data_IF_329591343424
#
_entry.id   IF_329591343424
#
_cell.length_a   1.000
_cell.length_b   1.000
_cell.length_c   1.000
_cell.angle_alpha   90.00
_cell.angle_beta   90.00
_cell.angle_gamma   90.00
#
_symmetry.space_group_name_H-M   'P 1'
#
loop_
_entity.id
_entity.type
_entity.pdbx_description
1 polymer ?
#
# COMPACT_ATOMS: atom_id res chain seq x y z
N UNK A 1 -7.48 -18.37 7.95
CA UNK A 1 -7.36 -17.31 6.65
C UNK A 1 -5.95 -16.95 6.78
N UNK A 2 -4.95 -17.47 5.41
CA UNK A 2 -3.67 -16.69 5.58
C UNK A 2 -4.25 -15.10 5.20
N UNK A 3 -4.10 -13.93 5.86
CA UNK A 3 -4.14 -12.86 4.92
C UNK A 3 -2.65 -12.59 4.37
N UNK A 4 -2.84 -12.35 2.83
CA UNK A 4 -2.43 -12.20 1.76
C UNK A 4 -1.40 -10.84 2.43
N UNK A 5 0.12 -10.85 2.14
CA UNK A 5 0.86 -10.19 2.34
C UNK A 5 1.82 -10.30 1.32
N UNK A 6 1.98 -8.27 1.35
CA UNK A 6 2.99 -7.73 -0.12
C UNK A 6 4.09 -7.52 1.17
N UNK A 7 5.21 -7.92 0.42
CA UNK A 7 6.69 -6.79 0.30
C UNK A 7 6.95 -5.57 0.14
N UNK A 8 6.94 -4.37 1.38
CA UNK A 8 7.00 -3.41 0.89
C UNK A 8 8.43 -2.76 1.65
N UNK A 9 8.59 -1.65 1.15
CA UNK A 9 10.24 -0.91 2.10
C UNK A 9 9.70 0.56 2.69
N UNK A 10 10.09 0.72 3.73
CA UNK A 10 10.30 2.08 4.25
C UNK A 10 10.79 3.33 3.45
N UNK A 11 10.03 4.36 2.81
CA UNK A 11 10.31 4.96 2.15
C UNK A 11 11.32 6.06 2.54
N UNK A 12 12.02 5.89 3.68
CA UNK A 12 12.96 7.15 4.76
C UNK A 12 14.20 6.24 4.87
N UNK A 13 13.49 4.72 4.94
CA UNK A 13 15.26 3.57 4.98
C UNK A 13 15.46 2.92 4.72
N UNK A 14 14.40 2.59 3.63
CA UNK A 14 14.37 1.64 2.82
C UNK A 14 14.67 0.02 3.27
N UNK A 15 13.78 0.29 4.29
CA UNK A 15 14.13 -1.08 5.73
C UNK A 15 12.62 -1.54 4.96
N UNK A 16 12.84 -3.24 4.33
CA UNK A 16 11.83 -4.28 4.12
C UNK A 16 10.65 -4.65 4.94
N UNK A 17 9.66 -4.50 5.13
CA UNK A 17 8.82 -5.08 5.65
C UNK A 17 7.44 -5.64 5.12
N UNK A 18 7.09 -6.44 5.66
CA UNK A 18 5.82 -7.34 5.14
C UNK A 18 4.18 -6.51 5.48
N UNK A 19 3.63 -5.69 4.87
CA UNK A 19 2.44 -5.47 4.97
C UNK A 19 1.11 -6.56 4.65
N UNK A 20 0.05 -6.58 5.64
CA UNK A 20 -1.16 -7.63 5.16
C UNK A 20 -2.07 -6.83 4.56
N UNK A 21 -2.53 -7.79 3.54
CA UNK A 21 -3.45 -6.67 2.78
C UNK A 21 -4.89 -6.68 4.03
N UNK A 22 -5.58 -5.52 3.47
CA UNK A 22 -7.03 -5.39 4.37
C UNK A 22 -7.78 -6.36 4.08
N UNK A 23 -8.56 -6.16 2.76
CA UNK A 23 -9.60 -7.09 2.05
C UNK A 23 -9.03 -7.11 0.70
N UNK A 24 -10.00 -8.22 0.08
CA UNK A 24 -9.82 -8.36 -1.39
C UNK A 24 -9.88 -7.39 -2.28
N UNK A 25 -10.70 -6.19 -2.03
CA UNK A 25 -11.05 -5.75 -3.13
C UNK A 25 -10.02 -4.30 -2.73
N UNK A 26 -9.01 -4.08 -1.99
CA UNK A 26 -7.77 -3.23 -1.91
C UNK A 26 -6.29 -4.06 -2.22
N UNK A 27 -6.23 -4.63 -3.10
CA UNK A 27 -5.50 -5.73 -3.41
C UNK A 27 -3.66 -4.79 -3.32
N UNK A 28 -3.85 -3.68 -4.02
CA UNK A 28 -2.73 -3.09 -4.27
C UNK A 28 -2.36 -1.84 -3.15
N UNK A 29 -1.11 -1.82 -3.06
CA UNK A 29 -0.72 -1.09 -2.03
C UNK A 29 0.44 0.09 -2.11
N UNK A 30 0.29 1.29 -2.05
CA UNK A 30 1.39 2.75 -2.56
C UNK A 30 1.77 3.31 -1.06
N UNK A 31 2.43 3.53 -1.53
CA UNK A 31 3.27 4.51 0.16
C UNK A 31 2.70 6.45 -0.48
N UNK A 32 2.56 6.42 -1.48
CA UNK A 32 1.84 7.54 -1.67
C UNK A 32 0.20 7.85 -2.37
N UNK A 33 -0.35 8.62 -2.02
CA UNK A 33 -1.76 8.79 -1.62
C UNK A 33 -2.19 9.06 -3.39
N UNK A 34 -2.73 8.14 -3.64
CA UNK A 34 -3.26 7.57 -5.23
C UNK A 34 -4.31 8.67 -5.75
N UNK A 35 -3.54 9.09 -7.12
CA UNK A 35 -4.68 10.07 -7.78
C UNK A 35 -6.14 9.84 -7.68
N UNK A 36 -6.97 10.68 -7.87
CA UNK A 36 -8.59 10.16 -7.59
C UNK A 36 -8.74 9.34 -9.10
N UNK A 37 -8.14 9.63 -10.43
CA UNK A 37 -8.65 9.03 -11.28
C UNK A 37 -7.69 7.64 -12.41
N UNK A 38 -6.58 7.13 -10.11
CA UNK A 38 -5.52 6.18 -10.44
C UNK A 38 -6.15 5.04 -10.39
N UNK A 39 -7.71 5.10 -9.54
CA UNK A 39 -7.99 3.53 -8.52
C UNK A 39 -9.77 3.78 -8.78
N UNK A 40 -10.37 2.75 -8.89
CA UNK A 40 -11.62 2.39 -8.89
C UNK A 40 -11.95 2.48 -7.25
N UNK A 41 -13.10 2.97 -7.16
CA UNK A 41 -14.02 2.80 -5.87
C UNK A 41 -13.26 3.80 -4.64
N UNK A 42 -12.66 3.03 -3.80
CA UNK A 42 -12.06 3.80 -2.07
C UNK A 42 -10.78 3.30 -2.07
N UNK A 43 -10.27 4.25 -1.29
CA UNK A 43 -8.58 3.89 -0.51
C UNK A 43 -9.01 3.75 0.78
N UNK A 44 -8.47 2.77 1.02
CA UNK A 44 -7.90 2.74 2.48
C UNK A 44 -6.23 3.18 2.70
N UNK A 45 -6.49 4.23 3.95
CA UNK A 45 -5.57 4.63 4.29
C UNK A 45 -5.00 3.65 6.01
N UNK A 46 -3.17 2.79 5.80
CA UNK A 46 -3.11 2.32 7.11
C UNK A 46 -2.05 2.69 7.46
N UNK A 47 -1.81 3.51 8.52
CA UNK A 47 -0.71 3.92 8.98
C UNK A 47 0.12 3.09 10.00
N UNK A 48 1.85 3.02 9.15
CA UNK A 48 2.28 2.09 9.67
C UNK A 48 3.70 2.37 10.22
N UNK A 49 4.24 1.94 11.06
CA UNK A 49 5.24 2.76 11.88
C UNK A 49 5.98 2.25 11.46
N UNK A 50 7.72 2.33 11.12
CA UNK A 50 8.84 1.72 10.90
C UNK A 50 9.71 1.21 11.87
N UNK A 51 9.66 -0.15 11.71
CA UNK A 51 10.44 -1.15 12.72
C UNK A 51 11.83 -0.79 12.45
N UNK A 52 12.85 -0.29 12.34
CA UNK A 52 13.75 0.10 11.69
C UNK A 52 14.12 0.88 13.29
N UNK A 53 14.76 0.94 13.85
CA UNK A 53 15.27 1.07 15.23
C UNK A 53 16.06 2.45 15.09
N UNK A 54 16.65 2.49 13.94
CA UNK A 54 17.21 4.15 13.60
C UNK A 54 16.23 5.04 12.17
N UNK A 55 15.33 4.41 11.97
CA UNK A 55 14.38 5.11 10.92
C UNK A 55 13.26 5.84 12.50
N UNK A 56 12.54 4.95 13.04
CA UNK A 56 11.46 4.70 13.91
C UNK A 56 10.05 5.93 13.20
N UNK A 57 10.58 6.43 12.11
CA UNK A 57 9.32 7.53 11.39
C UNK A 57 8.30 6.30 11.17
N UNK A 58 7.20 7.00 11.10
CA UNK A 58 5.51 6.91 10.70
C UNK A 58 5.50 6.95 9.13
N UNK A 59 4.89 6.50 8.70
CA UNK A 59 4.22 6.23 7.14
C UNK A 59 3.31 5.96 6.84
N UNK A 60 2.08 6.37 5.91
CA UNK A 60 0.88 6.01 5.23
C UNK A 60 1.08 5.03 4.46
N UNK A 61 -0.03 3.85 4.06
CA UNK A 61 -0.19 2.88 3.11
C UNK A 61 -1.14 2.80 2.50
N UNK A 62 -1.50 3.29 1.37
CA UNK A 62 -2.66 3.57 0.80
C UNK A 62 -3.05 2.12 -0.16
N UNK A 63 -3.74 1.37 0.25
CA UNK A 63 -4.33 0.38 -0.26
C UNK A 63 -5.54 0.54 -1.27
N UNK A 64 -5.80 0.54 -2.69
CA UNK A 64 -6.96 0.53 -3.77
C UNK A 64 -7.20 -0.35 -4.52
N UNK A 65 -7.85 -0.74 -5.45
CA UNK A 65 -8.03 -1.29 -6.74
C UNK A 65 -7.17 -0.32 -7.82
N UNK A 66 -6.58 -0.88 -7.98
CA UNK A 66 -6.22 -0.03 -10.00
C UNK A 66 -7.02 0.05 -11.00
N UNK A 67 -7.07 1.60 -11.41
CA UNK A 67 -7.88 1.53 -12.64
C UNK A 67 -7.46 0.26 -13.59
N UNK A 68 -7.88 -0.83 -13.77
CA UNK A 68 -7.06 -1.33 -15.54
C UNK A 68 -7.63 -0.64 -16.39
N UNK A 69 -6.41 0.45 -16.61
CA UNK A 69 -6.65 0.85 -18.21
C UNK A 69 -7.10 -0.56 -18.90
N UNK A 70 -8.17 -0.65 -19.36
CA UNK A 70 -8.81 -1.92 -20.35
C UNK A 70 -7.87 -1.50 -21.65
N UNK A 71 -7.16 -2.89 -21.68
CA UNK A 71 -6.39 -2.58 -22.65
C UNK A 71 -6.44 -2.22 -23.81
N UNK A 72 -6.38 -0.84 -24.58
CA UNK A 72 -6.21 -0.39 -26.24
C UNK A 72 -6.28 -1.44 -27.36
N UNK A 73 -7.46 -2.66 -27.52
CA UNK A 73 -7.32 -3.10 -28.90
C UNK A 73 -8.44 -2.91 -29.97
#
# INVERSE_FOLDING_TARGET
MTKDKVKLECPQCYWMFNAAIPNSAHPVASLSKPKENSFDGSVIEEVHDCRNPKCKETFSIYWFEPIRFLDRS
#
